data_IF_545873134993
#
_entry.id   IF_545873134993
#
_cell.length_a   1.000
_cell.length_b   1.000
_cell.length_c   1.000
_cell.angle_alpha   90.00
_cell.angle_beta   90.00
_cell.angle_gamma   90.00
#
_symmetry.space_group_name_H-M   'P 1'
#
loop_
_entity.id
_entity.type
_entity.pdbx_description
1 polymer ?
#
# COMPACT_ATOMS: atom_id res chain seq x y z
N UNK A 1 38.10 -76.70 -9.71
CA UNK A 1 38.93 -75.64 -9.01
C UNK A 1 38.68 -74.83 -9.90
N UNK A 2 38.68 -73.10 -10.55
CA UNK A 2 38.52 -72.59 -9.03
C UNK A 2 37.20 -71.52 -9.66
N UNK A 3 36.16 -70.68 -8.71
CA UNK A 3 35.34 -70.06 -9.63
C UNK A 3 35.74 -69.01 -9.34
N UNK A 4 34.78 -67.61 -10.04
CA UNK A 4 34.60 -66.11 -9.54
C UNK A 4 35.44 -65.22 -9.33
N UNK A 5 34.94 -63.68 -8.96
CA UNK A 5 34.32 -63.11 -9.50
C UNK A 5 34.96 -62.25 -10.22
N UNK A 6 34.73 -60.70 -11.30
CA UNK A 6 33.42 -60.34 -10.78
C UNK A 6 33.38 -59.23 -12.35
N UNK A 7 32.46 -58.62 -13.30
CA UNK A 7 30.79 -58.17 -12.53
C UNK A 7 30.72 -56.53 -12.42
N UNK A 8 30.25 -55.81 -13.00
CA UNK A 8 29.70 -54.70 -12.42
C UNK A 8 29.92 -53.70 -12.23
N UNK A 9 30.24 -52.61 -12.64
CA UNK A 9 30.11 -51.16 -12.27
C UNK A 9 28.95 -50.21 -13.29
N UNK A 10 27.75 -50.48 -12.91
CA UNK A 10 26.72 -50.12 -12.17
C UNK A 10 26.40 -48.50 -12.43
N UNK A 11 25.16 -48.47 -13.65
CA UNK A 11 24.65 -47.04 -13.99
C UNK A 11 24.18 -46.92 -12.03
N UNK A 12 23.53 -45.88 -12.17
CA UNK A 12 22.40 -45.37 -11.51
C UNK A 12 23.26 -43.98 -10.31
N UNK A 13 23.13 -43.33 -10.87
CA UNK A 13 23.22 -41.51 -9.61
C UNK A 13 22.28 -40.78 -10.12
N UNK A 14 21.03 -40.68 -10.40
CA UNK A 14 19.76 -40.05 -10.33
C UNK A 14 19.26 -40.25 -9.15
N UNK A 15 19.53 -39.97 -8.15
CA UNK A 15 19.33 -39.27 -6.53
C UNK A 15 18.18 -37.71 -7.26
N UNK A 16 16.98 -38.07 -7.68
CA UNK A 16 16.35 -36.71 -7.67
C UNK A 16 15.67 -36.49 -6.50
N UNK A 17 16.06 -35.22 -5.62
CA UNK A 17 15.87 -34.57 -4.52
C UNK A 17 14.31 -35.33 -4.32
N UNK A 18 13.99 -36.09 -3.95
CA UNK A 18 12.51 -36.16 -3.15
C UNK A 18 12.23 -34.29 -2.54
N UNK A 19 11.30 -33.79 -3.51
CA UNK A 19 10.79 -32.42 -2.77
C UNK A 19 9.63 -32.47 -1.75
N UNK A 20 10.46 -33.05 -0.43
CA UNK A 20 9.35 -32.77 0.76
C UNK A 20 8.43 -31.64 0.32
N UNK A 21 7.10 -32.32 0.33
CA UNK A 21 6.11 -31.23 0.01
C UNK A 21 5.70 -29.99 1.09
N UNK A 22 6.02 -28.86 1.40
CA UNK A 22 6.64 -27.98 2.56
C UNK A 22 4.82 -28.07 2.27
N UNK A 23 4.42 -28.45 3.23
CA UNK A 23 2.74 -27.99 3.73
C UNK A 23 2.42 -26.20 3.49
N UNK A 24 1.49 -26.32 2.75
CA UNK A 24 1.44 -24.77 1.91
C UNK A 24 1.03 -24.62 3.97
N UNK A 25 2.03 -23.07 4.10
CA UNK A 25 1.45 -21.89 5.20
C UNK A 25 0.11 -21.11 5.12
N UNK A 26 -1.04 -21.90 5.98
CA UNK A 26 -2.19 -21.43 5.69
C UNK A 26 -1.76 -19.70 5.18
N UNK A 27 -2.65 -19.70 4.16
CA UNK A 27 -2.36 -18.34 3.73
C UNK A 27 -2.89 -17.08 5.07
N UNK A 28 -1.92 -16.16 5.41
CA UNK A 28 -2.46 -15.29 6.22
C UNK A 28 -3.91 -14.47 6.20
N UNK A 29 -4.84 -14.31 6.84
CA UNK A 29 -5.93 -13.50 6.38
C UNK A 29 -5.67 -12.61 5.66
N UNK A 30 -6.22 -12.63 4.27
CA UNK A 30 -6.02 -11.32 3.58
C UNK A 30 -6.46 -9.93 3.81
N UNK A 31 -6.18 -9.18 4.35
CA UNK A 31 -6.41 -7.97 4.92
C UNK A 31 -6.89 -7.29 3.80
N UNK A 32 -8.24 -6.76 3.89
CA UNK A 32 -9.31 -6.25 2.74
C UNK A 32 -8.43 -4.89 2.67
N UNK A 33 -7.60 -4.03 3.30
CA UNK A 33 -6.69 -2.99 3.02
C UNK A 33 -6.01 -3.67 2.51
N UNK A 34 -5.09 -4.16 2.28
CA UNK A 34 -3.92 -4.75 1.31
C UNK A 34 -4.44 -4.74 -0.42
N UNK A 35 -3.15 -3.81 -0.33
CA UNK A 35 -3.73 -4.19 -2.37
C UNK A 35 -3.42 -2.62 -2.98
N UNK A 36 -3.73 -2.08 -4.28
CA UNK A 36 -3.39 -0.79 -4.63
C UNK A 36 -5.25 0.12 -4.90
N UNK A 37 -4.81 1.16 -4.26
CA UNK A 37 -6.22 2.04 -4.62
C UNK A 37 -6.13 3.11 -4.85
N UNK A 38 -6.84 3.58 -6.20
CA UNK A 38 -6.80 5.21 -6.74
C UNK A 38 -7.41 5.82 -6.10
N UNK A 39 -7.36 6.85 -5.60
CA UNK A 39 -7.98 8.00 -5.05
C UNK A 39 -9.08 8.99 -6.19
N UNK A 40 -9.82 8.82 -5.79
CA UNK A 40 -11.10 9.46 -6.50
C UNK A 40 -11.60 10.79 -5.89
N UNK A 41 -11.80 11.07 -4.82
CA UNK A 41 -11.93 12.44 -4.44
C UNK A 41 -11.18 12.38 -2.87
N UNK A 42 -11.13 13.74 -2.74
CA UNK A 42 -10.45 14.22 -1.33
C UNK A 42 -11.40 15.65 -1.05
N UNK A 43 -11.79 15.18 0.33
CA UNK A 43 -12.66 16.67 0.96
C UNK A 43 -11.10 17.05 2.36
N UNK A 44 -11.21 18.28 2.35
CA UNK A 44 -10.60 18.88 3.43
C UNK A 44 -11.29 19.78 3.84
N UNK A 45 -11.61 20.04 5.52
CA UNK A 45 -12.54 20.94 6.44
C UNK A 45 -11.51 21.53 7.21
N UNK A 46 -10.78 22.60 7.07
CA UNK A 46 -10.12 23.10 8.03
C UNK A 46 -11.11 24.82 8.37
N UNK A 47 -11.31 24.64 9.83
CA UNK A 47 -12.38 25.47 10.53
C UNK A 47 -14.05 26.15 10.02
N UNK A 48 -14.06 27.05 8.69
CA UNK A 48 -15.21 27.03 7.49
C UNK A 48 -14.86 26.69 6.61
N UNK A 49 -13.74 26.47 6.32
CA UNK A 49 -13.19 26.43 4.77
C UNK A 49 -13.26 25.29 4.15
N UNK A 50 -14.22 24.65 3.15
CA UNK A 50 -13.83 22.90 2.82
C UNK A 50 -13.64 23.29 1.01
N UNK A 51 -12.51 22.42 1.40
CA UNK A 51 -12.21 21.75 -0.44
C UNK A 51 -11.86 21.01 -0.82
N UNK A 52 -13.09 20.70 -1.96
CA UNK A 52 -13.24 19.37 -2.18
C UNK A 52 -12.52 18.68 -4.17
N UNK A 53 -11.81 18.15 -4.00
CA UNK A 53 -10.87 17.95 -4.87
C UNK A 53 -10.85 16.33 -5.62
N UNK A 54 -11.28 16.64 -7.20
CA UNK A 54 -11.76 15.68 -8.03
C UNK A 54 -10.45 14.48 -8.29
N UNK A 55 -10.13 13.58 -7.52
CA UNK A 55 -9.06 13.35 -8.43
C UNK A 55 -8.81 12.27 -9.72
N UNK A 56 -10.18 12.70 -10.44
CA UNK A 56 -10.61 11.56 -11.84
C UNK A 56 -10.22 12.18 -12.76
N UNK A 57 -9.88 13.11 -12.66
CA UNK A 57 -9.91 15.01 -13.90
C UNK A 57 -8.29 15.05 -14.46
N UNK A 58 -7.29 15.77 -13.92
CA UNK A 58 -5.92 16.56 -14.53
C UNK A 58 -5.30 15.78 -13.60
N UNK A 59 -5.22 14.76 -12.64
CA UNK A 59 -4.45 14.26 -12.12
C UNK A 59 -4.79 12.67 -11.90
N UNK A 60 -3.44 12.17 -11.12
CA UNK A 60 -3.73 10.76 -10.57
C UNK A 60 -3.25 10.96 -9.01
N UNK A 61 -3.67 9.44 -8.69
CA UNK A 61 -3.09 9.64 -7.12
C UNK A 61 -2.91 8.59 -6.60
N UNK A 62 -2.58 7.51 -6.38
CA UNK A 62 -2.30 5.81 -5.98
C UNK A 62 -2.08 5.46 -4.61
N UNK A 63 -2.44 5.04 -3.69
CA UNK A 63 -2.12 4.32 -1.91
C UNK A 63 -1.62 3.09 -2.28
N UNK A 64 -0.81 2.60 -2.34
CA UNK A 64 -0.48 0.86 -2.24
C UNK A 64 0.15 0.50 -1.15
N UNK A 65 -0.85 -0.29 -0.17
CA UNK A 65 -0.88 -1.05 0.92
C UNK A 65 -0.18 -2.24 0.33
N UNK A 66 0.86 -2.90 1.56
CA UNK A 66 1.65 -3.97 1.39
C UNK A 66 0.56 -4.86 3.09
N UNK A 67 1.52 -5.77 3.56
CA UNK A 67 1.14 -6.35 4.94
C UNK A 67 1.51 -5.40 6.07
N UNK A 68 2.41 -4.51 5.64
CA UNK A 68 3.35 -3.83 7.14
C UNK A 68 3.77 -2.69 6.49
N UNK A 69 3.37 -1.63 5.35
CA UNK A 69 3.86 -0.57 4.92
C UNK A 69 2.35 -0.15 4.24
N UNK A 70 2.26 1.50 3.61
CA UNK A 70 1.72 2.36 2.64
C UNK A 70 3.42 3.17 1.94
N UNK A 71 2.29 3.09 0.97
CA UNK A 71 3.08 3.87 -0.03
C UNK A 71 1.98 5.24 -0.41
N UNK A 72 1.87 6.12 -0.65
CA UNK A 72 0.98 7.12 -1.63
C UNK A 72 2.08 7.95 -3.02
N UNK A 73 1.46 7.66 -3.95
CA UNK A 73 2.12 8.54 -5.43
C UNK A 73 1.23 9.46 -6.13
N UNK A 74 1.36 10.85 -6.14
CA UNK A 74 0.32 11.36 -7.21
C UNK A 74 1.03 12.30 -8.08
N UNK A 75 0.62 12.26 -9.14
CA UNK A 75 1.23 13.20 -10.27
C UNK A 75 -0.22 14.08 -11.10
N UNK A 76 0.35 15.34 -11.92
CA UNK A 76 -0.33 16.01 -12.74
C UNK A 76 -0.51 15.00 -14.17
N UNK A 77 -1.57 15.02 -14.94
CA UNK A 77 -1.87 14.38 -15.86
C UNK A 77 -0.42 15.13 -17.25
N UNK A 78 -0.45 16.22 -17.37
CA UNK A 78 0.17 17.25 -18.38
C UNK A 78 1.52 17.54 -17.48
N UNK A 79 2.07 17.08 -16.91
CA UNK A 79 3.60 16.12 -16.87
C UNK A 79 4.47 17.60 -16.26
N UNK A 80 4.50 17.92 -15.24
CA UNK A 80 4.26 19.92 -14.77
C UNK A 80 4.72 20.59 -15.36
N UNK A 81 4.00 20.35 -16.70
CA UNK A 81 4.67 21.54 -17.68
C UNK A 81 3.40 23.11 -17.50
N UNK A 82 2.58 22.84 -16.87
CA UNK A 82 1.55 24.50 -16.73
C UNK A 82 1.74 24.53 -15.19
N UNK A 83 0.40 25.56 -14.94
CA UNK A 83 0.13 26.26 -13.75
C UNK A 83 -0.71 25.08 -12.76
N UNK A 84 -0.85 23.80 -12.95
CA UNK A 84 -1.39 22.76 -12.40
C UNK A 84 0.03 21.60 -12.33
N UNK A 85 1.19 21.98 -12.15
CA UNK A 85 1.96 21.09 -11.94
C UNK A 85 2.04 20.34 -10.63
N UNK A 86 2.53 19.38 -10.21
CA UNK A 86 1.25 18.14 -8.99
C UNK A 86 2.57 17.24 -8.96
N UNK A 87 3.51 17.15 -7.67
CA UNK A 87 3.72 15.68 -7.77
C UNK A 87 3.84 15.85 -6.16
N UNK A 88 3.77 14.20 -5.98
CA UNK A 88 3.36 14.13 -4.14
C UNK A 88 3.58 12.83 -3.97
N UNK A 89 4.49 12.14 -2.64
CA UNK A 89 5.04 11.26 -2.38
C UNK A 89 5.29 11.10 -1.00
N UNK A 90 4.77 9.67 -0.38
CA UNK A 90 5.17 9.78 0.54
C UNK A 90 4.85 8.20 0.79
N UNK A 91 5.48 7.70 2.22
CA UNK A 91 5.83 6.15 2.76
C UNK A 91 5.64 5.64 4.79
N UNK A 92 5.37 5.06 4.48
CA UNK A 92 6.09 4.80 5.91
C UNK A 92 5.06 3.27 6.84
N UNK A 93 5.13 2.90 7.69
CA UNK A 93 4.47 1.97 8.26
C UNK A 93 3.01 1.90 8.82
N UNK A 94 2.26 1.08 8.80
CA UNK A 94 0.71 1.31 9.52
C UNK A 94 0.42 0.49 10.44
N UNK A 95 -0.24 0.54 11.29
CA UNK A 95 -1.24 -0.09 12.25
C UNK A 95 -2.14 -0.37 11.55
N UNK A 96 -3.16 -1.30 12.08
CA UNK A 96 -4.43 -1.68 11.31
C UNK A 96 -5.67 -2.27 12.99
N UNK A 97 -6.47 -1.81 13.78
CA UNK A 97 -7.04 -2.36 14.80
C UNK A 97 -8.48 -2.01 14.63
N UNK A 98 -9.17 -2.91 14.30
CA UNK A 98 -10.70 -2.90 13.55
C UNK A 98 -10.68 -2.37 12.63
N UNK A 99 -11.15 -0.60 13.05
CA UNK A 99 -11.76 0.42 11.90
C UNK A 99 -10.58 1.37 11.67
N UNK A 100 -9.74 1.75 12.76
CA UNK A 100 -8.73 2.33 12.93
C UNK A 100 -7.26 2.16 11.81
N UNK A 101 -6.87 2.62 11.01
CA UNK A 101 -5.97 2.44 10.79
C UNK A 101 -4.90 3.69 10.65
N UNK A 102 -3.58 3.40 11.36
CA UNK A 102 -2.72 4.54 11.85
C UNK A 102 -1.69 4.71 11.10
N UNK A 103 -1.41 5.79 9.96
CA UNK A 103 0.05 6.09 9.08
C UNK A 103 0.98 6.37 9.92
N UNK A 104 2.05 5.97 9.92
CA UNK A 104 3.09 5.67 10.40
C UNK A 104 4.13 7.01 9.18
N UNK A 105 4.39 8.21 9.30
CA UNK A 105 4.84 8.67 8.02
C UNK A 105 6.13 8.65 7.95
N UNK A 106 7.10 8.32 7.33
CA UNK A 106 8.74 8.11 7.64
C UNK A 106 9.40 8.72 6.22
N UNK A 107 8.26 8.69 5.34
CA UNK A 107 9.04 9.53 3.77
C UNK A 107 7.80 10.35 3.11
N UNK A 108 8.24 11.51 2.70
CA UNK A 108 7.08 12.49 2.16
C UNK A 108 7.95 13.35 1.13
N UNK A 109 7.40 13.84 0.04
CA UNK A 109 7.94 14.73 -0.93
C UNK A 109 7.96 16.05 0.13
N UNK A 110 7.06 16.62 1.27
CA UNK A 110 6.43 17.49 2.10
C UNK A 110 7.60 17.13 3.37
N UNK A 111 8.78 17.65 3.31
CA UNK A 111 9.79 16.83 4.46
C UNK A 111 8.76 17.41 5.87
N UNK A 112 8.10 18.11 6.21
CA UNK A 112 7.41 18.83 7.09
C UNK A 112 6.74 18.25 7.54
N UNK A 113 5.68 17.03 7.31
CA UNK A 113 5.08 16.09 7.53
C UNK A 113 5.68 15.05 8.16
N UNK A 114 7.09 14.72 7.79
CA UNK A 114 7.34 13.33 8.64
C UNK A 114 7.44 13.13 10.56
N UNK A 115 7.66 11.87 10.70
CA UNK A 115 7.94 11.75 11.56
C UNK A 115 6.27 11.89 12.65
N UNK A 116 5.44 12.32 11.76
CA UNK A 116 4.00 12.20 12.67
C UNK A 116 3.13 11.19 12.13
N UNK A 117 2.21 10.82 13.19
CA UNK A 117 1.09 9.50 13.31
C UNK A 117 -0.20 10.24 12.98
N UNK A 118 -0.92 9.51 11.39
CA UNK A 118 -2.07 9.80 11.58
C UNK A 118 -3.30 9.01 11.03
N UNK A 119 -4.48 8.93 12.33
CA UNK A 119 -5.38 8.03 12.66
C UNK A 119 -6.31 8.56 12.18
N UNK A 120 -6.72 7.14 10.95
CA UNK A 120 -7.92 7.24 10.38
C UNK A 120 -8.71 6.30 10.62
N UNK A 121 -10.50 6.31 10.68
CA UNK A 121 -11.41 5.56 10.87
C UNK A 121 -11.39 5.03 8.34
N UNK A 122 -11.62 4.43 8.95
CA UNK A 122 -11.47 2.97 7.07
C UNK A 122 -12.70 2.24 7.34
N UNK A 123 -13.48 2.60 6.10
CA UNK A 123 -14.44 1.51 5.79
C UNK A 123 -14.29 0.77 4.79
N UNK A 124 -14.29 -0.01 4.12
CA UNK A 124 -14.22 -0.95 2.59
C UNK A 124 -15.50 -1.22 2.65
N UNK A 125 -16.32 -0.85 1.68
CA UNK A 125 -17.39 -1.64 0.96
C UNK A 125 -17.62 -2.07 -0.86
N UNK A 126 -17.29 -3.13 -0.57
CA UNK A 126 -17.22 -3.59 -2.11
C UNK A 126 -15.68 -3.38 -2.52
N UNK A 127 -15.23 -2.65 -3.88
CA UNK A 127 -14.05 -2.24 -4.19
C UNK A 127 -13.86 -0.58 -4.05
N UNK A 128 -14.92 0.05 -2.55
CA UNK A 128 -14.54 1.12 -2.24
C UNK A 128 -13.80 1.29 -0.70
N UNK A 129 -13.17 1.94 -0.75
CA UNK A 129 -12.55 2.45 0.35
C UNK A 129 -12.53 3.41 0.60
N UNK A 130 -12.96 4.45 1.98
CA UNK A 130 -13.44 5.16 2.62
C UNK A 130 -12.26 5.68 3.68
N UNK A 131 -11.65 6.63 3.68
CA UNK A 131 -10.54 6.62 4.91
C UNK A 131 -11.15 8.40 5.45
N UNK A 132 -11.36 8.69 7.05
CA UNK A 132 -11.41 9.56 7.67
C UNK A 132 -10.46 10.22 9.06
N UNK A 133 -9.90 11.03 8.87
CA UNK A 133 -9.15 11.48 9.82
C UNK A 133 -9.36 12.76 10.19
N UNK A 134 -8.31 13.34 11.36
CA UNK A 134 -7.88 14.39 11.72
C UNK A 134 -5.96 14.54 11.43
N UNK A 135 -6.20 15.30 10.47
CA UNK A 135 -4.63 15.89 10.43
C UNK A 135 -4.53 16.93 11.19
N UNK A 136 -3.17 16.78 11.84
CA UNK A 136 -3.05 18.22 12.75
C UNK A 136 -1.50 17.78 13.01
N UNK A 137 -0.99 18.59 12.72
CA UNK A 137 0.74 18.99 12.51
C UNK A 137 1.39 20.59 13.22
N UNK A 138 0.73 21.18 14.62
CA UNK A 138 1.02 21.85 15.16
C UNK A 138 2.64 22.87 14.86
N UNK A 139 3.40 22.08 14.51
CA UNK A 139 4.81 23.12 13.84
C UNK A 139 4.33 24.23 12.59
N UNK A 140 3.36 23.26 11.90
CA UNK A 140 3.16 24.09 10.49
C UNK A 140 1.98 24.70 10.14
N UNK A 141 0.98 24.40 11.74
CA UNK A 141 -0.41 24.87 11.61
C UNK A 141 -1.46 24.38 11.06
N UNK A 142 -0.94 22.78 10.71
CA UNK A 142 -2.02 22.41 10.36
C UNK A 142 -3.18 21.40 11.19
N UNK A 143 -3.88 21.65 10.69
CA UNK A 143 -5.70 20.84 11.59
C UNK A 143 -6.92 20.80 11.00
N UNK A 144 -7.48 19.56 10.40
CA UNK A 144 -8.32 19.98 9.38
C UNK A 144 -8.69 18.36 9.67
N UNK A 145 -9.38 18.18 8.57
CA UNK A 145 -10.00 16.94 8.81
C UNK A 145 -9.96 16.69 7.61
N UNK A 146 -9.54 15.64 6.75
CA UNK A 146 -9.30 14.90 5.57
C UNK A 146 -10.71 13.18 5.18
N UNK A 147 -10.94 13.62 4.29
CA UNK A 147 -12.41 12.56 3.95
C UNK A 147 -11.28 12.02 2.37
N UNK A 148 -11.31 10.79 1.91
CA UNK A 148 -10.90 10.43 1.24
C UNK A 148 -11.54 9.24 0.81
N UNK A 149 -11.74 9.23 -0.80
CA UNK A 149 -12.52 7.74 -1.37
C UNK A 149 -11.58 7.24 -2.38
N UNK A 150 -11.42 6.39 -2.14
CA UNK A 150 -10.86 5.47 -3.49
C UNK A 150 -11.25 4.54 -3.62
N UNK A 151 -10.93 4.03 -5.10
CA UNK A 151 -11.74 2.98 -5.61
C UNK A 151 -9.96 1.52 -5.91
N UNK A 152 -10.42 0.18 -5.53
CA UNK A 152 -9.46 -1.00 -5.52
C UNK A 152 -8.98 -1.27 -7.24
N UNK A 153 -7.82 -0.51 -7.34
CA UNK A 153 -7.54 -0.96 -9.06
C UNK A 153 -7.34 -2.81 -8.73
N UNK A 154 -7.73 -2.67 -10.22
CA UNK A 154 -8.16 -4.22 -10.57
C UNK A 154 -7.04 -4.46 -11.24
N UNK A 155 -6.83 -5.82 -11.09
CA UNK A 155 -5.63 -6.00 -12.73
C UNK A 155 -6.48 -6.28 -13.58
N UNK A 156 -5.85 -6.30 -15.24
CA UNK A 156 -6.20 -6.26 -16.49
C UNK A 156 -5.70 -7.71 -16.70
#
# INVERSE_FOLDING_TARGET
>A
MKFSPACLVVLILFFSCESKQSAEKPAMPVNPLTGTWELISGTTIQGKDTTVTDYTKNRKFLKIINGTHFAFVGHDLNKGKDSLAFYTSGAGTYTLNDSVYTEHLQFCSDRAWEGNDFPFHILIQNDTLTQTGIEKIEKIGVNRLNIERYVRVKNE
#
